data_IF_652033871397
#
_entry.id   IF_652033871397
#
_cell.length_a   1.000
_cell.length_b   1.000
_cell.length_c   1.000
_cell.angle_alpha   90.00
_cell.angle_beta   90.00
_cell.angle_gamma   90.00
#
_symmetry.space_group_name_H-M   'P 1'
#
loop_
_entity.id
_entity.type
_entity.pdbx_description
1 polymer ?
#
# COMPACT_ATOMS: atom_id res chain seq x y z
N UNK A 1 4.47 -13.25 -18.10
CA UNK A 1 5.99 -12.53 -17.42
C UNK A 1 6.39 -11.17 -18.35
N UNK A 2 6.26 -10.12 -17.17
CA UNK A 2 6.61 -8.91 -17.78
C UNK A 2 8.00 -8.51 -18.65
N UNK A 3 7.67 -8.05 -20.24
CA UNK A 3 9.08 -8.04 -20.54
C UNK A 3 9.72 -6.88 -20.49
N UNK A 4 11.47 -6.96 -20.12
CA UNK A 4 12.20 -5.72 -19.69
C UNK A 4 12.90 -5.48 -21.24
N UNK A 5 12.45 -4.05 -21.35
CA UNK A 5 12.83 -3.39 -22.49
C UNK A 5 14.18 -2.83 -22.51
N UNK A 6 14.35 -2.37 -23.98
CA UNK A 6 15.71 -1.80 -24.28
C UNK A 6 16.59 -1.78 -22.71
N UNK A 7 17.94 -0.61 -22.29
CA UNK A 7 18.73 -1.31 -21.42
C UNK A 7 18.40 -2.05 -20.85
N UNK A 8 17.14 -2.13 -19.88
CA UNK A 8 16.84 -3.08 -18.65
C UNK A 8 16.55 -4.91 -19.19
N UNK A 9 16.93 -4.91 -20.33
CA UNK A 9 16.88 -6.32 -21.21
C UNK A 9 18.21 -6.73 -20.50
N UNK A 10 19.15 -5.88 -20.04
CA UNK A 10 20.62 -6.07 -19.41
C UNK A 10 20.04 -6.40 -18.04
N UNK A 11 20.16 -7.40 -17.14
CA UNK A 11 19.84 -7.12 -15.64
C UNK A 11 20.97 -6.65 -15.01
N UNK A 12 22.25 -6.97 -15.58
CA UNK A 12 23.31 -6.23 -14.89
C UNK A 12 23.08 -4.45 -15.63
N UNK A 13 22.66 -4.28 -16.13
CA UNK A 13 22.81 -2.90 -16.56
C UNK A 13 21.36 -2.04 -15.21
N UNK A 14 21.05 -2.74 -14.00
CA UNK A 14 19.41 -2.28 -13.12
C UNK A 14 20.53 -1.50 -12.02
N UNK A 15 21.35 -1.78 -11.90
CA UNK A 15 22.51 -0.81 -10.59
C UNK A 15 22.33 -0.11 -11.04
N UNK A 16 23.06 0.41 -12.24
CA UNK A 16 23.39 1.73 -13.30
C UNK A 16 21.89 2.60 -12.92
N UNK A 17 20.72 1.98 -13.11
CA UNK A 17 19.69 2.64 -13.41
C UNK A 17 18.73 3.25 -11.89
N UNK A 18 19.22 2.98 -11.11
CA UNK A 18 19.03 3.16 -9.83
C UNK A 18 17.73 2.86 -9.04
N UNK A 19 17.46 3.16 -7.65
CA UNK A 19 17.03 1.73 -7.25
C UNK A 19 15.19 1.52 -7.14
N UNK A 20 15.30 0.18 -7.03
CA UNK A 20 13.91 -0.27 -8.05
C UNK A 20 12.81 0.24 -6.95
N UNK A 21 11.46 0.92 -7.12
CA UNK A 21 10.55 1.54 -6.66
C UNK A 21 9.86 0.08 -5.34
N UNK A 22 10.00 -1.14 -6.30
CA UNK A 22 9.57 -2.25 -5.17
C UNK A 22 10.45 -2.28 -3.67
N UNK A 23 11.72 -2.05 -3.74
CA UNK A 23 12.42 -2.15 -3.12
C UNK A 23 12.50 -0.56 -2.09
N UNK A 24 12.47 0.63 -2.56
CA UNK A 24 12.20 1.56 -1.59
C UNK A 24 10.59 1.59 -0.73
N UNK A 25 9.41 0.77 -1.61
CA UNK A 25 8.34 0.46 -1.01
C UNK A 25 8.63 -0.72 0.24
N UNK A 26 9.21 -1.32 -0.20
CA UNK A 26 9.45 -2.59 1.15
C UNK A 26 10.53 -2.35 1.98
N UNK A 27 11.39 -1.54 2.08
CA UNK A 27 12.22 -0.41 2.96
C UNK A 27 10.85 0.22 3.80
N UNK A 28 10.26 0.96 3.46
CA UNK A 28 9.03 1.40 4.72
C UNK A 28 8.23 0.73 4.79
N UNK A 29 7.43 -0.61 4.05
CA UNK A 29 6.54 -0.77 4.27
C UNK A 29 6.36 -2.31 4.55
N UNK A 30 7.57 -3.18 4.37
CA UNK A 30 8.46 -4.71 4.07
C UNK A 30 7.99 -5.10 5.64
N UNK A 31 7.95 -4.40 6.27
CA UNK A 31 7.44 -5.27 7.87
C UNK A 31 6.07 -5.79 7.97
N UNK A 32 5.61 -7.10 8.63
CA UNK A 32 4.05 -7.22 9.19
C UNK A 32 3.38 -6.47 9.67
N UNK A 33 4.38 -5.68 10.87
CA UNK A 33 3.24 -4.60 11.28
C UNK A 33 3.15 -3.30 11.08
N UNK A 34 3.75 -2.74 9.65
CA UNK A 34 3.81 -1.72 8.84
C UNK A 34 2.19 -2.05 8.33
N UNK A 35 2.53 -3.11 7.55
CA UNK A 35 1.39 -3.89 6.48
C UNK A 35 -0.04 -3.70 7.36
N UNK A 36 0.29 -4.26 8.44
CA UNK A 36 -0.92 -4.63 9.59
C UNK A 36 -1.86 -3.31 9.80
N UNK A 37 -0.44 -2.39 10.47
CA UNK A 37 -1.40 -1.26 10.56
C UNK A 37 -1.72 -0.16 9.55
N UNK A 38 -1.56 -0.32 8.31
CA UNK A 38 -2.18 0.29 7.12
C UNK A 38 -3.37 -0.57 6.43
N UNK A 39 -3.47 -1.73 6.82
CA UNK A 39 -4.64 -3.05 6.73
C UNK A 39 -5.66 -2.18 8.12
N UNK A 40 -5.30 -1.51 9.15
CA UNK A 40 -6.46 -1.13 10.23
C UNK A 40 -6.74 -0.01 9.87
N UNK A 41 -5.71 0.61 9.11
CA UNK A 41 -6.55 2.57 8.90
C UNK A 41 -6.95 2.53 7.59
N UNK A 42 -6.91 1.61 6.57
CA UNK A 42 -7.98 1.37 5.62
C UNK A 42 -9.64 0.70 6.00
N UNK A 43 -9.56 0.20 7.24
CA UNK A 43 -10.94 -0.13 8.06
C UNK A 43 -11.30 1.28 8.96
N UNK A 44 -10.49 2.40 8.67
CA UNK A 44 -11.10 3.09 9.54
C UNK A 44 -10.65 3.70 11.14
N UNK A 45 -9.63 2.66 11.44
CA UNK A 45 -8.89 2.80 12.71
C UNK A 45 -8.15 4.55 12.82
N UNK A 46 -8.57 5.10 13.50
CA UNK A 46 -7.55 6.42 13.51
C UNK A 46 -6.76 6.20 15.06
N UNK A 47 -7.49 5.86 16.12
CA UNK A 47 -7.06 5.97 17.62
C UNK A 47 -5.72 4.80 17.89
N UNK A 48 -4.36 5.51 18.98
CA UNK A 48 -3.55 4.68 18.98
C UNK A 48 -3.54 3.48 19.35
N UNK A 49 -4.62 3.79 20.29
CA UNK A 49 -4.93 2.34 21.25
C UNK A 49 -5.47 1.18 20.48
N UNK A 50 -6.38 1.82 19.23
CA UNK A 50 -6.91 0.35 18.77
C UNK A 50 -6.11 0.31 17.35
N UNK A 51 -5.08 0.75 17.54
CA UNK A 51 -4.10 0.43 15.72
C UNK A 51 -3.15 -0.91 17.27
N UNK A 52 -2.95 -0.78 17.97
CA UNK A 52 -1.58 -1.35 18.66
C UNK A 52 -2.37 -2.86 19.27
N UNK A 53 -3.40 -2.92 19.63
CA UNK A 53 -4.92 -3.78 20.15
C UNK A 53 -4.94 -4.39 19.10
N UNK A 54 -5.64 -3.76 17.38
CA UNK A 54 -6.66 -4.55 16.55
C UNK A 54 -4.94 -5.74 16.16
N UNK A 55 -3.70 -4.55 15.90
CA UNK A 55 -2.64 -5.56 15.47
C UNK A 55 -1.86 -6.53 16.32
N UNK A 56 -1.93 -6.35 17.87
CA UNK A 56 -1.88 -7.83 18.30
C UNK A 56 0.04 -7.22 18.83
N UNK A 57 0.33 -6.04 18.62
CA UNK A 57 1.56 -5.79 19.02
C UNK A 57 1.99 -4.86 19.95
N UNK A 58 3.21 -4.52 20.46
CA UNK A 58 3.21 -3.72 21.75
C UNK A 58 2.86 -2.30 21.46
N UNK A 59 2.99 -1.43 22.32
CA UNK A 59 2.48 -0.27 22.24
C UNK A 59 4.10 0.54 21.62
N UNK A 60 4.95 0.12 22.00
CA UNK A 60 6.14 0.61 21.23
C UNK A 60 6.40 0.28 20.12
N UNK A 61 6.37 -1.31 19.59
CA UNK A 61 6.40 -1.41 18.24
C UNK A 61 5.54 -0.66 17.53
N UNK A 62 3.86 -0.53 17.71
CA UNK A 62 2.99 0.19 17.20
C UNK A 62 3.36 2.09 17.22
N UNK A 63 3.86 2.72 18.01
CA UNK A 63 4.66 3.60 18.16
C UNK A 63 5.45 4.38 16.93
N UNK A 64 6.43 3.39 17.18
CA UNK A 64 7.57 3.53 16.07
C UNK A 64 7.16 3.36 14.47
N UNK A 65 6.59 2.43 14.53
CA UNK A 65 5.55 1.81 13.10
C UNK A 65 4.96 2.99 12.42
N UNK A 66 3.73 3.72 13.52
CA UNK A 66 2.63 4.73 13.18
C UNK A 66 3.43 5.94 12.99
N UNK A 67 5.34 6.10 13.47
CA UNK A 67 5.94 7.53 13.27
C UNK A 67 6.42 7.38 11.89
N UNK A 68 6.96 6.08 11.56
CA UNK A 68 7.58 5.71 10.35
C UNK A 68 6.69 6.21 8.91
N UNK A 69 5.04 5.73 9.17
CA UNK A 69 4.16 5.82 8.71
C UNK A 69 3.99 7.23 8.01
N UNK A 70 4.13 8.08 8.79
CA UNK A 70 3.45 9.14 9.09
C UNK A 70 5.05 10.19 8.38
N UNK A 71 6.25 9.55 8.92
CA UNK A 71 7.46 10.35 8.37
C UNK A 71 7.26 9.83 6.75
N UNK A 72 6.63 8.91 6.51
CA UNK A 72 6.81 8.87 5.03
C UNK A 72 5.19 9.07 4.40
N UNK A 73 4.66 10.12 4.99
CA UNK A 73 3.64 10.53 3.91
C UNK A 73 2.55 9.72 4.13
N UNK A 74 2.00 8.54 4.50
CA UNK A 74 1.19 7.65 4.26
C UNK A 74 -0.09 7.95 5.10
N UNK A 75 0.35 8.46 6.45
CA UNK A 75 -0.37 8.98 7.60
C UNK A 75 -0.58 10.08 7.97
N UNK A 76 -0.88 10.70 8.28
CA UNK A 76 -0.86 12.08 8.96
C UNK A 76 -1.29 11.94 10.48
N UNK A 77 -0.78 12.68 11.34
CA UNK A 77 -1.90 12.64 12.95
C UNK A 77 -2.19 14.09 12.87
N UNK A 78 -3.67 13.96 13.47
CA UNK A 78 -4.76 15.09 13.72
C UNK A 78 -4.78 15.11 14.92
N UNK A 79 -5.14 16.49 15.50
CA UNK A 79 -5.17 16.72 17.13
C UNK A 79 -6.83 16.13 17.13
N UNK A 80 -7.10 15.63 18.05
CA UNK A 80 -8.59 15.60 18.38
C UNK A 80 -8.48 15.89 20.24
N UNK A 81 -9.83 15.95 20.65
CA UNK A 81 -10.18 16.32 22.00
C UNK A 81 -11.50 15.81 22.43
N UNK A 82 -11.87 14.69 23.26
CA UNK A 82 -12.86 14.61 23.82
C UNK A 82 -13.72 15.32 24.63
N UNK A 83 -14.52 15.74 25.36
CA UNK A 83 -14.92 16.25 26.24
C UNK A 83 -14.72 16.08 27.78
N UNK A 84 -14.04 16.55 28.27
CA UNK A 84 -13.22 16.25 29.76
C UNK A 84 -12.22 15.24 29.46
N UNK A 85 -11.35 15.58 28.47
CA UNK A 85 -10.29 14.63 28.39
C UNK A 85 -9.40 15.45 27.74
N UNK A 86 -7.75 14.65 28.08
CA UNK A 86 -6.61 15.41 27.13
C UNK A 86 -6.92 15.53 25.58
N UNK A 87 -6.11 16.55 25.12
CA UNK A 87 -5.84 16.41 24.02
C UNK A 87 -4.69 15.37 23.51
N UNK A 88 -5.12 14.55 22.37
CA UNK A 88 -4.70 13.60 21.69
C UNK A 88 -4.65 13.54 20.42
N UNK A 89 -3.65 12.95 19.41
CA UNK A 89 -3.18 12.86 17.97
C UNK A 89 -4.01 11.23 17.64
N UNK A 90 -4.87 11.31 16.82
CA UNK A 90 -5.11 10.19 15.54
C UNK A 90 -4.75 10.15 14.56
N UNK A 91 -4.91 9.41 13.88
CA UNK A 91 -3.99 8.73 12.94
C UNK A 91 -4.71 8.76 11.14
N UNK A 92 -4.96 9.53 10.19
CA UNK A 92 -5.88 8.97 9.28
C UNK A 92 -4.67 9.09 8.06
N UNK A 93 -5.14 8.52 6.99
CA UNK A 93 -4.92 8.30 6.05
C UNK A 93 -4.64 9.45 4.90
N UNK A 94 -3.46 9.92 4.31
CA UNK A 94 -3.32 10.86 3.40
C UNK A 94 -3.78 10.02 1.97
N UNK A 95 -3.87 11.17 0.94
CA UNK A 95 -3.91 11.00 -0.54
C UNK A 95 -2.82 9.60 -0.86
N UNK A 96 -1.72 10.02 -0.62
CA UNK A 96 -0.67 8.91 -0.51
C UNK A 96 -1.03 8.03 -0.11
N UNK A 97 -1.47 7.46 1.24
CA UNK A 97 -1.72 6.59 1.83
C UNK A 97 -2.78 5.84 1.33
N UNK A 98 -3.72 6.26 0.59
CA UNK A 98 -5.23 5.72 -0.13
C UNK A 98 -4.53 5.34 -1.48
N UNK A 99 -3.64 6.00 -1.89
CA UNK A 99 -2.89 5.47 -3.20
C UNK A 99 -2.52 4.15 -2.74
N UNK A 100 -2.02 3.81 -1.87
CA UNK A 100 -1.21 2.25 -1.93
C UNK A 100 -2.88 1.10 -1.44
N UNK A 101 -3.74 1.58 -1.22
CA UNK A 101 -4.98 0.46 -0.46
C UNK A 101 -4.93 -0.67 -1.74
N UNK A 102 -5.22 -0.37 -3.29
CA UNK A 102 -4.87 -1.58 -4.15
C UNK A 102 -3.74 -2.68 -3.94
N UNK A 103 -2.64 -2.44 -3.31
CA UNK A 103 -1.00 -3.08 -2.62
C UNK A 103 -1.84 -4.35 -1.77
N UNK A 104 -2.43 -3.53 -0.69
CA UNK A 104 -3.14 -3.96 0.45
C UNK A 104 -4.08 -5.10 -0.21
N UNK A 105 -5.06 -4.84 -1.06
CA UNK A 105 -6.46 -5.57 -1.68
C UNK A 105 -5.76 -6.59 -2.45
N UNK A 106 -4.38 -6.28 -3.41
CA UNK A 106 -3.89 -7.39 -4.00
C UNK A 106 -3.28 -8.70 -3.51
N UNK A 107 -2.39 -8.25 -2.17
CA UNK A 107 -1.85 -9.19 -1.27
C UNK A 107 -3.33 -9.83 -0.72
N UNK A 108 -4.38 -9.59 0.16
CA UNK A 108 -5.55 -10.14 0.51
C UNK A 108 -6.10 -11.02 -0.41
N UNK A 109 -6.08 -10.61 -2.02
CA UNK A 109 -7.11 -11.25 -2.77
C UNK A 109 -5.92 -12.24 -3.23
N UNK A 110 -4.55 -12.25 -3.36
CA UNK A 110 -3.69 -12.98 -3.09
C UNK A 110 -3.50 -14.18 -2.26
N UNK A 111 -3.63 -14.17 -0.92
CA UNK A 111 -3.39 -15.11 0.31
C UNK A 111 -4.87 -15.18 0.32
N UNK A 112 -5.79 -15.05 0.09
CA UNK A 112 -7.84 -15.81 -0.06
C UNK A 112 -7.06 -16.44 -0.76
N UNK A 113 -6.66 -16.79 -2.12
CA UNK A 113 -6.22 -18.10 -2.89
C UNK A 113 -5.73 -18.93 -2.75
N UNK A 114 -4.37 -18.59 -2.45
CA UNK A 114 -2.87 -19.88 -2.53
C UNK A 114 -2.64 -19.63 -1.13
N UNK A 115 -2.80 -19.05 0.19
CA UNK A 115 -2.23 -19.07 1.75
C UNK A 115 -3.23 -19.80 2.75
N UNK A 116 -4.89 -19.39 2.14
CA UNK A 116 -5.71 -19.48 3.62
C UNK A 116 -7.17 -19.73 2.55
N UNK A 117 -7.61 -20.77 3.06
CA UNK A 117 -9.14 -20.83 3.03
C UNK A 117 -10.07 -19.56 3.39
N UNK A 118 -9.61 -18.80 3.38
CA UNK A 118 -10.17 -17.13 4.41
C UNK A 118 -11.86 -17.29 3.84
N UNK A 119 -12.68 -16.82 4.94
CA UNK A 119 -14.25 -17.05 4.62
C UNK A 119 -14.38 -15.40 4.27
N UNK A 120 -13.05 -14.39 4.44
CA UNK A 120 -13.69 -12.99 3.86
C UNK A 120 -13.66 -12.84 2.37
N UNK A 121 -14.27 -11.68 1.77
CA UNK A 121 -14.44 -11.50 0.54
C UNK A 121 -14.50 -9.77 0.85
N UNK A 122 -13.92 -9.14 -0.53
CA UNK A 122 -14.08 -8.01 -0.83
C UNK A 122 -15.11 -7.71 -1.61
N UNK A 123 -16.10 -6.81 -1.15
CA UNK A 123 -17.44 -6.53 -1.67
C UNK A 123 -17.54 -5.07 -2.36
N UNK A 124 -18.56 -5.11 -3.25
CA UNK A 124 -18.56 -3.20 -3.87
C UNK A 124 -19.81 -3.15 -2.97
N UNK A 125 -19.79 -2.04 -1.98
CA UNK A 125 -21.40 -1.76 -1.14
C UNK A 125 -22.59 -1.46 -1.81
N UNK A 126 -22.66 -1.19 -2.93
CA UNK A 126 -23.47 -0.50 -3.63
C UNK A 126 -24.20 -1.68 -4.45
N UNK A 127 -23.64 -3.04 -4.80
CA UNK A 127 -24.13 -3.84 -5.74
C UNK A 127 -23.77 -5.33 -5.07
N UNK A 128 -23.08 -5.35 -3.79
CA UNK A 128 -22.65 -6.71 -2.96
C UNK A 128 -21.88 -7.88 -3.52
N UNK A 129 -21.56 -7.61 -5.21
CA UNK A 129 -20.56 -7.91 -5.97
C UNK A 129 -19.29 -8.39 -5.48
N UNK A 130 -18.31 -9.40 -5.54
CA UNK A 130 -16.92 -9.60 -4.82
C UNK A 130 -16.17 -8.55 -5.98
N UNK A 131 -15.11 -7.62 -5.06
CA UNK A 131 -14.30 -6.85 -5.64
C UNK A 131 -13.15 -7.32 -6.11
N UNK A 132 -12.32 -6.80 -7.15
CA UNK A 132 -11.28 -7.78 -7.79
C UNK A 132 -10.20 -6.82 -7.78
N UNK A 133 -8.82 -7.06 -8.03
CA UNK A 133 -7.87 -6.19 -8.21
C UNK A 133 -7.69 -6.80 -10.08
N UNK A 134 -7.32 -5.51 -10.40
CA UNK A 134 -7.14 -5.33 -11.96
C UNK A 134 -5.68 -4.79 -12.33
N UNK A 135 -5.04 -5.27 -13.14
CA UNK A 135 -3.76 -4.04 -13.99
C UNK A 135 -4.81 -3.65 -15.41
N UNK A 136 -4.80 -2.06 -15.19
CA UNK A 136 -5.26 -1.42 -16.23
C UNK A 136 -4.33 -0.93 -16.96
N UNK A 137 -4.24 -0.33 -18.01
CA UNK A 137 -3.01 0.74 -18.40
C UNK A 137 -3.27 1.80 -19.03
N UNK A 138 -3.29 3.03 -19.32
CA UNK A 138 -3.43 4.45 -19.07
C UNK A 138 -4.94 4.55 -20.04
N UNK A 139 -4.55 3.77 -21.40
CA UNK A 139 -6.06 3.27 -21.86
C UNK A 139 -7.26 2.45 -21.64
N UNK A 140 -7.39 2.52 -20.72
CA UNK A 140 -8.30 1.25 -19.94
C UNK A 140 -8.35 0.28 -20.36
N UNK A 141 -7.59 -0.36 -21.25
CA UNK A 141 -7.49 -2.29 -21.20
C UNK A 141 -6.65 -2.88 -19.91
N UNK A 142 -7.64 -3.72 -19.54
CA UNK A 142 -7.06 -5.02 -18.69
C UNK A 142 -5.32 -5.62 -19.30
N UNK A 143 -4.48 -5.50 -18.58
CA UNK A 143 -3.01 -5.82 -18.87
C UNK A 143 -2.75 -7.15 -18.32
N UNK A 144 -2.92 -8.38 -18.65
CA UNK A 144 -2.31 -9.81 -18.27
C UNK A 144 -0.91 -9.70 -18.48
N UNK A 145 -0.63 -10.51 -17.18
CA UNK A 145 0.86 -10.58 -16.84
C UNK A 145 1.57 -10.80 -17.63
N UNK A 146 1.37 -11.36 -18.86
CA UNK A 146 2.93 -11.97 -20.17
C UNK A 146 2.57 -10.31 -21.14
N UNK A 147 1.36 -9.72 -21.18
CA UNK A 147 1.56 -8.31 -22.04
C UNK A 147 1.90 -7.08 -21.02
N UNK A 148 2.83 -7.37 -19.70
CA UNK A 148 3.85 -6.08 -19.33
C UNK A 148 4.71 -5.98 -19.82
N UNK A 149 5.39 -4.65 -19.81
CA UNK A 149 6.71 -4.18 -20.52
C UNK A 149 7.04 -3.24 -19.44
N UNK A 150 8.14 -3.23 -19.07
CA UNK A 150 9.30 -2.78 -18.21
C UNK A 150 10.00 -1.64 -18.96
N UNK A 151 10.02 -0.38 -18.97
CA UNK A 151 11.05 0.28 -19.86
C UNK A 151 11.27 1.74 -19.16
N UNK A 152 12.60 2.24 -19.33
CA UNK A 152 12.80 3.14 -18.86
C UNK A 152 12.58 4.70 -19.15
N UNK A 153 12.41 5.58 -18.82
CA UNK A 153 11.65 6.69 -19.73
C UNK A 153 13.34 7.85 -19.12
N UNK A 154 13.09 8.69 -20.25
CA UNK A 154 14.08 10.09 -19.70
C UNK A 154 13.88 10.51 -18.65
N UNK A 155 14.42 11.56 -17.87
CA UNK A 155 14.16 12.46 -16.64
C UNK A 155 13.74 13.52 -17.28
N UNK A 156 12.24 14.09 -17.55
CA UNK A 156 12.24 15.76 -17.90
C UNK A 156 11.30 15.44 -18.67
N UNK A 157 10.17 14.65 -19.17
CA UNK A 157 8.98 14.80 -19.67
C UNK A 157 8.06 13.88 -19.12
N UNK A 158 7.16 14.87 -18.27
CA UNK A 158 5.50 13.89 -17.73
C UNK A 158 4.79 13.37 -19.41
N UNK A 159 4.63 12.03 -19.84
CA UNK A 159 4.01 11.94 -21.19
C UNK A 159 2.79 12.81 -20.81
N UNK A 160 2.37 13.54 -21.56
CA UNK A 160 1.20 13.83 -21.66
C UNK A 160 0.34 12.84 -22.51
N UNK A 161 -0.77 12.45 -22.20
CA UNK A 161 -1.71 11.76 -22.75
C UNK A 161 -1.62 11.86 -24.11
#
# INVERSE_FOLDING_TARGET
>A
VAVLQGPLADRDAWTAVGQCPIEKTMTLLGTKTSMLLMREAFYGTTRFEDFWRRVGVTKAAASARLTELVDAGLLERRPYQEPGQRRRDEYVLTDAGRDFMPVVWAMFEWGRRHVDDSRLRLTHLGCGAEATVEIRCAAGHEVPADELGMRLVSRGRPDTP
#
